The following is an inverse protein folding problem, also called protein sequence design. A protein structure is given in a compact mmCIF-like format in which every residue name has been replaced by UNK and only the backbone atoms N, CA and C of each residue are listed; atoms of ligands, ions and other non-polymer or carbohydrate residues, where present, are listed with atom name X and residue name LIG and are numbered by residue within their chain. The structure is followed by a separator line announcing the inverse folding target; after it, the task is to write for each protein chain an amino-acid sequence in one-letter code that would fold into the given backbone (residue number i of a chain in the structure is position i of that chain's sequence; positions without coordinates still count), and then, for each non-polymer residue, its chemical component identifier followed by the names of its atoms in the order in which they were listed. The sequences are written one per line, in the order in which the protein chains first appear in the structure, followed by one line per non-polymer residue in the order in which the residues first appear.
data_IF_156984474634
#
_entry.id   IF_156984474634
#
_cell.length_a   1.000
_cell.length_b   1.000
_cell.length_c   1.000
_cell.angle_alpha   90.00
_cell.angle_beta   90.00
_cell.angle_gamma   90.00
#
_symmetry.space_group_name_H-M   'P 1'
#
loop_
_entity.id
_entity.type
_entity.pdbx_description
1 polymer ?
#
# COMPACT_ATOMS: atom_id res chain seq x y z
N UNK A 1 -28.71 4.32 5.26
CA UNK A 1 -27.30 4.10 5.73
C UNK A 1 -26.87 4.58 5.58
N UNK A 2 -25.85 5.30 6.19
CA UNK A 2 -24.74 5.95 6.08
C UNK A 2 -23.43 5.06 5.51
N UNK A 3 -22.71 4.73 4.89
CA UNK A 3 -21.16 4.18 5.06
C UNK A 3 -20.55 4.81 6.03
N UNK A 4 -19.68 3.92 7.07
CA UNK A 4 -19.24 4.65 7.71
C UNK A 4 -17.56 3.89 7.32
N UNK A 5 -16.64 5.18 6.98
CA UNK A 5 -15.52 4.83 6.23
C UNK A 5 -14.63 5.25 7.32
N UNK A 6 -13.54 4.73 7.73
CA UNK A 6 -12.25 4.66 8.67
C UNK A 6 -10.74 5.05 7.03
N UNK A 7 -10.17 5.81 8.06
CA UNK A 7 -9.13 5.78 7.07
C UNK A 7 -7.68 4.87 7.75
N UNK A 8 -7.20 3.81 6.61
CA UNK A 8 -6.13 2.69 6.55
C UNK A 8 -4.89 3.46 5.93
N UNK A 9 -3.62 3.05 6.81
CA UNK A 9 -2.53 3.63 6.36
C UNK A 9 -1.63 1.91 6.13
N UNK A 10 -1.07 2.53 5.35
CA UNK A 10 0.63 1.63 5.09
C UNK A 10 1.47 2.10 4.81
N UNK A 11 2.43 1.78 5.51
CA UNK A 11 3.88 2.15 5.98
C UNK A 11 4.92 1.24 4.83
N UNK A 12 5.27 1.70 3.85
CA UNK A 12 6.86 0.77 3.03
C UNK A 12 7.97 1.48 4.40
N UNK A 13 8.90 0.45 3.85
CA UNK A 13 10.03 0.06 4.59
C UNK A 13 10.75 1.65 4.97
N UNK A 14 10.78 2.83 3.61
CA UNK A 14 11.82 3.80 3.78
C UNK A 14 10.98 4.61 4.48
N UNK A 15 10.02 4.79 5.10
CA UNK A 15 8.63 5.63 6.02
C UNK A 15 7.63 6.31 5.57
N UNK A 16 7.95 5.97 3.87
CA UNK A 16 6.65 6.80 3.18
C UNK A 16 5.55 6.12 3.78
N UNK A 17 4.34 6.64 4.05
CA UNK A 17 3.35 6.42 4.54
C UNK A 17 2.06 6.86 3.42
N UNK A 18 1.35 5.76 3.02
CA UNK A 18 0.06 5.93 2.20
C UNK A 18 -1.30 5.98 2.97
N UNK A 19 -2.16 6.68 2.77
CA UNK A 19 -3.54 6.55 3.72
C UNK A 19 -4.70 6.15 2.61
N UNK A 20 -5.63 5.82 2.45
CA UNK A 20 -7.10 5.72 1.80
C UNK A 20 -7.93 5.29 3.03
N UNK A 21 -9.26 6.04 3.35
CA UNK A 21 -10.56 5.60 3.59
C UNK A 21 -11.18 4.66 2.83
N UNK A 22 -11.59 3.54 3.72
CA UNK A 22 -12.14 2.14 3.40
C UNK A 22 -13.27 2.11 4.40
N UNK A 23 -14.42 1.38 3.97
CA UNK A 23 -15.55 0.74 5.04
C UNK A 23 -14.91 -0.23 5.76
N UNK A 24 -13.78 -1.48 4.96
CA UNK A 24 -12.85 -2.24 6.34
C UNK A 24 -11.34 -1.98 5.34
N UNK A 25 -10.94 -3.39 6.56
CA UNK A 25 -9.56 -3.04 6.14
C UNK A 25 -9.64 -4.16 4.37
N UNK A 26 -9.91 -5.37 4.65
CA UNK A 26 -10.00 -6.31 3.30
C UNK A 26 -10.03 -5.13 1.80
N UNK A 27 -11.11 -4.10 1.92
CA UNK A 27 -11.10 -2.66 1.14
C UNK A 27 -10.29 -2.38 1.27
N UNK A 28 -9.58 -1.55 1.89
CA UNK A 28 -8.47 -0.82 2.04
C UNK A 28 -7.06 -1.89 1.66
N UNK A 29 -6.81 -2.49 1.74
CA UNK A 29 -6.02 -3.59 1.09
C UNK A 29 -6.02 -3.74 -0.24
N UNK A 30 -7.38 -3.79 -0.73
CA UNK A 30 -7.65 -4.23 -2.15
C UNK A 30 -6.85 -2.92 -2.81
N UNK A 31 -7.81 -1.53 -1.99
CA UNK A 31 -7.33 -0.29 -2.79
C UNK A 31 -5.75 -0.23 -2.41
N UNK A 32 -5.09 -0.60 -1.63
CA UNK A 32 -3.32 -0.57 -1.57
C UNK A 32 -2.63 -1.18 -2.66
N UNK A 33 -3.38 -2.37 -2.73
CA UNK A 33 -2.75 -3.28 -4.05
C UNK A 33 -2.84 -3.16 -5.60
N UNK A 34 -3.86 -1.87 -5.74
CA UNK A 34 -4.38 -1.55 -6.79
C UNK A 34 -3.81 -0.18 -7.07
N UNK A 35 -3.05 0.71 -5.93
CA UNK A 35 -2.57 1.75 -6.28
C UNK A 35 -1.00 1.43 -6.65
N UNK A 36 -0.81 0.45 -5.60
CA UNK A 36 0.84 -0.15 -6.06
C UNK A 36 1.00 -1.33 -6.72
N UNK A 37 0.28 -0.88 -8.34
CA UNK A 37 0.42 -1.96 -9.44
C UNK A 37 2.24 -2.13 -9.85
N UNK A 38 2.55 -3.16 -10.88
CA UNK A 38 3.87 -2.96 -11.17
C UNK A 38 4.73 -1.64 -11.65
N UNK A 39 3.80 -0.97 -12.10
CA UNK A 39 4.31 0.45 -12.59
C UNK A 39 4.53 1.35 -11.53
N UNK A 40 3.64 1.47 -10.86
CA UNK A 40 3.88 2.41 -9.56
C UNK A 40 4.68 1.75 -8.74
N UNK A 41 4.81 0.09 -8.36
CA UNK A 41 6.54 0.12 -7.68
C UNK A 41 7.72 0.00 -8.18
N UNK A 42 7.53 -0.07 -9.52
CA UNK A 42 8.38 0.46 -10.26
C UNK A 42 9.14 1.93 -10.13
N UNK A 43 8.30 2.57 -10.54
CA UNK A 43 8.50 4.17 -10.49
C UNK A 43 8.82 4.67 -8.82
N UNK A 44 8.41 4.20 -8.11
CA UNK A 44 8.79 4.06 -6.01
C UNK A 44 10.55 3.79 -5.74
N UNK A 45 10.50 2.60 -6.68
CA UNK A 45 11.76 1.81 -6.57
C UNK A 45 13.01 2.98 -7.26
N UNK A 46 12.58 3.29 -8.78
CA UNK A 46 13.43 4.17 -9.24
C UNK A 46 13.77 5.31 -8.72
N UNK A 47 12.95 6.50 -8.12
CA UNK A 47 12.91 7.29 -7.03
C UNK A 47 13.39 7.61 -5.84
N UNK A 48 12.94 6.49 -5.18
CA UNK A 48 13.40 6.60 -3.47
C UNK A 48 14.34 5.58 -3.00
N UNK A 49 14.32 4.44 -4.29
CA UNK A 49 15.39 3.43 -3.36
C UNK A 49 16.42 2.98 -4.85
N UNK A 50 16.83 3.91 -5.41
CA UNK A 50 17.79 3.68 -6.63
C UNK A 50 19.00 2.88 -6.56
N UNK A 51 18.81 1.94 -7.16
CA UNK A 51 19.75 0.57 -7.21
C UNK A 51 19.34 -0.78 -6.15
N UNK A 52 18.11 -0.22 -5.33
CA UNK A 52 17.77 -1.65 -5.08
C UNK A 52 16.88 -2.64 -5.50
N UNK A 53 16.99 -3.61 -5.68
CA UNK A 53 15.93 -4.78 -6.07
C UNK A 53 14.21 -4.31 -6.23
N UNK A 54 13.91 -4.52 -7.10
CA UNK A 54 12.23 -4.04 -7.31
C UNK A 54 11.81 -5.18 -6.83
N UNK A 55 10.81 -5.23 -6.24
CA UNK A 55 10.35 -6.28 -5.50
C UNK A 55 9.24 -7.33 -6.77
N UNK A 56 8.77 -7.81 -6.32
CA UNK A 56 7.68 -8.29 -7.29
C UNK A 56 6.45 -8.22 -6.27
N UNK A 57 5.86 -7.98 -7.49
CA UNK A 57 4.03 -7.35 -6.83
C UNK A 57 3.56 -8.47 -5.90
N UNK A 58 3.75 -9.44 -5.67
CA UNK A 58 3.38 -11.02 -4.46
C UNK A 58 3.96 -10.31 -2.96
N UNK A 59 5.47 -10.18 -3.78
CA UNK A 59 6.17 -9.88 -2.04
C UNK A 59 5.20 -8.31 -1.43
N UNK A 60 5.27 -7.24 -2.79
CA UNK A 60 4.55 -5.89 -2.05
C UNK A 60 2.84 -6.16 -1.62
N UNK A 61 2.16 -7.07 -1.97
CA UNK A 61 1.12 -7.25 -1.41
C UNK A 61 0.87 -8.22 -0.37
N UNK A 62 1.86 -8.69 -0.33
CA UNK A 62 1.74 -9.81 1.24
C UNK A 62 2.44 -8.71 2.56
N UNK A 63 3.21 -7.50 1.38
CA UNK A 63 3.81 -6.32 2.45
C UNK A 63 2.19 -5.50 3.12
N UNK A 64 1.41 -5.38 2.04
CA UNK A 64 0.16 -4.27 2.38
C UNK A 64 -0.73 -5.21 3.10
N UNK A 65 -0.51 -6.62 3.33
CA UNK A 65 -1.42 -7.10 3.67
C UNK A 65 -1.09 -7.47 5.56
N UNK A 66 0.36 -7.45 5.47
CA UNK A 66 0.71 -7.34 6.83
C UNK A 66 0.60 -6.10 7.72
N UNK A 67 0.75 -4.80 6.94
CA UNK A 67 1.26 -3.24 7.26
C UNK A 67 0.36 -2.34 7.52
N UNK A 68 -1.09 -3.03 6.85
CA UNK A 68 -2.52 -2.12 6.41
C UNK A 68 -3.59 -2.25 8.11
N UNK A 69 -2.80 -1.08 8.43
CA UNK A 69 -3.84 -0.61 9.73
C UNK A 69 -4.80 0.15 9.92
N UNK A 70 -5.47 1.07 11.27
CA UNK A 70 -6.40 2.18 10.92
C UNK A 70 -5.96 3.42 11.28
N UNK A 71 -6.09 4.01 11.23
CA UNK A 71 -5.39 5.50 12.23
C UNK A 71 -6.22 6.36 12.51
#
# INVERSE_FOLDING_TARGET
METITQTYSMICTCGDTMTTDAESRDEAVSKFRNMMDKGAIGAHFEEKHSGEPIPSKREVDDMIEKTTEVV
#
